data_IF_789965652986
#
_entry.id   IF_789965652986
#
_cell.length_a   1.000
_cell.length_b   1.000
_cell.length_c   1.000
_cell.angle_alpha   90.00
_cell.angle_beta   90.00
_cell.angle_gamma   90.00
#
_symmetry.space_group_name_H-M   'P 1'
#
loop_
_entity.id
_entity.type
_entity.pdbx_description
1 polymer ?
#
# COMPACT_ATOMS: atom_id res chain seq x y z
N UNK A 1 -9.79 -5.26 14.97
CA UNK A 1 -9.08 -5.42 13.48
C UNK A 1 -7.49 -5.82 13.31
N UNK A 2 -7.31 -6.84 12.27
CA UNK A 2 -6.22 -7.78 11.87
C UNK A 2 -5.24 -6.38 11.44
N UNK A 3 -4.30 -6.05 11.84
CA UNK A 3 -3.06 -5.53 11.70
C UNK A 3 -2.37 -6.58 10.06
N UNK A 4 -1.76 -5.72 8.99
CA UNK A 4 -1.20 -5.78 7.96
C UNK A 4 0.39 -7.05 8.33
N UNK A 5 0.74 -7.24 9.38
CA UNK A 5 1.53 -8.19 9.79
C UNK A 5 1.42 -9.53 10.12
N UNK A 6 0.03 -9.07 10.54
CA UNK A 6 -0.86 -10.43 11.47
C UNK A 6 -1.20 -11.08 9.68
N UNK A 7 -1.27 -11.13 8.71
CA UNK A 7 -1.79 -11.61 7.70
C UNK A 7 -0.49 -12.42 6.65
N UNK A 8 -0.86 -13.52 6.24
CA UNK A 8 0.04 -13.88 5.23
C UNK A 8 0.13 -12.82 3.67
N UNK A 9 1.20 -13.11 2.67
CA UNK A 9 1.01 -12.22 2.16
C UNK A 9 -0.50 -12.28 0.80
N UNK A 10 -0.70 -13.31 1.06
CA UNK A 10 -1.97 -14.32 0.02
C UNK A 10 -3.00 -13.83 0.76
N UNK A 11 -2.89 -13.20 2.34
CA UNK A 11 -3.82 -12.98 2.90
C UNK A 11 -4.29 -11.13 3.39
N UNK A 12 -2.84 -10.67 3.11
CA UNK A 12 -2.93 -9.16 2.73
C UNK A 12 -3.25 -8.64 1.94
N UNK A 13 -2.96 -9.68 0.52
CA UNK A 13 -3.09 -8.79 -1.00
C UNK A 13 -3.74 -9.48 -1.81
N UNK A 14 -4.90 -11.02 -1.05
CA UNK A 14 -6.01 -11.24 -2.03
C UNK A 14 -5.43 -12.33 -2.89
N UNK A 15 -6.15 -13.13 -3.06
CA UNK A 15 -6.26 -14.31 -4.31
C UNK A 15 -5.38 -14.07 -5.90
N UNK A 16 -5.93 -12.26 -6.04
CA UNK A 16 -5.66 -12.55 -7.31
C UNK A 16 -4.22 -12.33 -7.77
N UNK A 17 -3.36 -12.23 -6.27
CA UNK A 17 -1.95 -12.20 -6.41
C UNK A 17 -0.96 -13.11 -6.98
N UNK A 18 -1.76 -14.53 -7.14
CA UNK A 18 -0.90 -15.34 -7.65
C UNK A 18 -1.32 -15.29 -9.64
N UNK A 19 -1.47 -15.01 -10.00
CA UNK A 19 -2.06 -14.31 -11.53
C UNK A 19 -1.43 -13.24 -11.68
N UNK A 20 -0.13 -12.61 -11.78
CA UNK A 20 0.08 -11.35 -12.29
C UNK A 20 -0.24 -10.63 -14.05
N UNK A 21 -0.86 -9.65 -13.38
CA UNK A 21 -1.71 -8.82 -14.97
C UNK A 21 -1.65 -7.15 -14.69
N UNK A 22 -1.64 -6.89 -15.81
CA UNK A 22 -1.49 -5.54 -16.20
C UNK A 22 -2.76 -4.56 -15.81
N UNK A 23 -4.06 -5.25 -15.70
CA UNK A 23 -5.62 -4.66 -15.71
C UNK A 23 -5.35 -4.13 -14.57
N UNK A 24 -4.51 -4.23 -13.52
CA UNK A 24 -4.71 -2.61 -12.66
C UNK A 24 -3.63 -1.78 -12.70
N UNK A 25 -2.98 -1.98 -13.98
CA UNK A 25 -2.35 -0.79 -14.33
C UNK A 25 -2.61 0.68 -14.62
N UNK A 26 -2.81 1.54 -13.66
CA UNK A 26 -3.18 3.23 -14.51
C UNK A 26 -1.89 3.92 -14.95
N UNK A 27 -3.07 4.07 -16.50
CA UNK A 27 -2.25 4.97 -17.09
C UNK A 27 -2.62 6.43 -17.07
N UNK A 28 -1.43 7.12 -17.38
CA UNK A 28 -1.34 8.68 -16.66
C UNK A 28 -2.39 9.63 -16.65
N UNK A 29 -2.98 9.13 -17.76
CA UNK A 29 -4.48 10.06 -18.09
C UNK A 29 -5.51 9.58 -17.85
N UNK A 30 -5.73 8.28 -16.98
CA UNK A 30 -6.25 7.58 -16.03
C UNK A 30 -6.51 7.85 -14.81
N UNK A 31 -5.08 8.05 -14.52
CA UNK A 31 -4.48 8.93 -13.45
C UNK A 31 -5.47 10.21 -13.01
N UNK A 32 -4.85 11.16 -14.12
CA UNK A 32 -5.47 12.51 -14.69
C UNK A 32 -6.78 12.45 -14.08
N UNK A 33 -7.77 11.78 -14.42
CA UNK A 33 -9.19 11.78 -13.88
C UNK A 33 -9.48 10.97 -12.41
N UNK A 34 -8.58 10.15 -12.13
CA UNK A 34 -9.22 9.92 -11.14
C UNK A 34 -8.25 11.11 -9.77
N UNK A 35 -7.25 11.60 -10.18
CA UNK A 35 -7.00 13.18 -9.27
C UNK A 35 -7.97 14.00 -9.09
N UNK A 36 -8.38 14.27 -10.22
CA UNK A 36 -9.51 15.42 -11.14
C UNK A 36 -11.02 15.14 -10.00
N UNK A 37 -11.37 13.76 -9.71
CA UNK A 37 -12.22 13.05 -8.64
C UNK A 37 -11.79 13.48 -7.25
N UNK A 38 -10.92 13.14 -6.85
CA UNK A 38 -10.16 12.76 -6.12
C UNK A 38 -10.27 14.34 -5.07
N UNK A 39 -9.88 15.50 -6.09
CA UNK A 39 -9.29 16.78 -6.09
C UNK A 39 -10.90 17.44 -5.37
N UNK A 40 -12.14 16.54 -5.05
CA UNK A 40 -13.40 16.87 -4.98
C UNK A 40 -13.67 15.96 -3.78
N UNK A 41 -12.80 15.45 -3.07
CA UNK A 41 -13.07 14.20 -1.89
C UNK A 41 -13.20 15.19 -0.46
N UNK A 42 -13.45 14.85 0.35
CA UNK A 42 -13.60 14.99 1.65
C UNK A 42 -12.75 14.12 2.24
N UNK A 43 -11.06 14.63 2.66
CA UNK A 43 -10.09 14.19 3.95
C UNK A 43 -10.18 14.28 4.63
N UNK A 44 -9.79 12.99 5.87
CA UNK A 44 -9.60 12.52 7.02
C UNK A 44 -8.37 13.86 7.38
N UNK A 45 -8.06 14.28 8.32
CA UNK A 45 -6.36 15.04 8.79
C UNK A 45 -5.24 14.12 7.95
N UNK A 46 -4.67 15.12 7.43
CA UNK A 46 -3.60 14.27 6.43
C UNK A 46 -2.75 14.29 8.06
N UNK A 47 -1.72 12.91 8.06
CA UNK A 47 -0.91 12.24 8.61
C UNK A 47 1.08 12.11 7.93
N UNK A 48 1.95 12.88 8.79
CA UNK A 48 3.26 13.03 8.08
C UNK A 48 3.79 11.26 7.75
N UNK A 49 4.84 10.93 7.16
CA UNK A 49 4.82 9.17 6.71
C UNK A 49 6.15 9.17 7.76
N UNK A 50 6.29 9.66 9.01
CA UNK A 50 7.17 8.84 10.21
C UNK A 50 8.67 9.24 9.77
N UNK A 51 9.34 9.41 8.48
CA UNK A 51 10.38 8.81 8.12
C UNK A 51 11.22 10.56 7.66
N UNK A 52 12.33 11.33 8.05
CA UNK A 52 13.19 12.04 7.58
C UNK A 52 13.17 11.73 6.15
N UNK A 53 13.31 10.87 5.36
CA UNK A 53 13.17 10.70 3.79
C UNK A 53 12.18 11.81 3.18
N UNK A 54 10.85 11.44 3.97
CA UNK A 54 9.83 11.40 3.68
C UNK A 54 8.62 12.71 4.63
N UNK A 55 9.57 13.51 4.83
CA UNK A 55 8.86 14.37 5.65
C UNK A 55 8.32 15.77 4.79
N UNK A 56 8.15 15.61 3.12
CA UNK A 56 7.61 16.55 3.01
C UNK A 56 6.64 15.86 1.94
N UNK A 57 5.79 14.70 2.62
CA UNK A 57 4.92 13.95 2.14
C UNK A 57 3.71 13.67 3.24
N UNK A 58 2.49 13.58 2.99
CA UNK A 58 1.31 13.06 4.38
C UNK A 58 0.59 12.26 3.34
N UNK A 59 0.13 11.53 4.25
CA UNK A 59 -1.01 10.61 3.91
C UNK A 59 -2.17 11.14 4.54
N UNK A 60 -3.79 10.88 3.77
CA UNK A 60 -4.93 10.97 4.01
C UNK A 60 -6.06 10.46 4.04
N UNK A 61 -7.06 9.78 4.01
CA UNK A 61 -7.87 8.64 3.95
C UNK A 61 -8.86 9.46 3.57
N UNK A 62 -9.50 9.03 2.64
CA UNK A 62 -11.30 9.71 2.16
C UNK A 62 -12.38 9.41 3.41
N UNK A 63 -13.19 10.46 3.68
CA UNK A 63 -13.89 10.17 4.73
C UNK A 63 -15.07 9.29 4.36
N UNK A 64 -15.13 8.94 2.75
CA UNK A 64 -16.37 8.04 2.51
C UNK A 64 -15.32 7.10 1.36
N UNK A 65 -15.59 6.10 1.28
CA UNK A 65 -14.94 4.71 0.41
C UNK A 65 -13.98 4.69 1.17
N UNK A 66 -13.36 3.42 0.52
CA UNK A 66 -11.67 2.90 0.61
C UNK A 66 -11.11 3.74 -0.41
N UNK A 67 -10.71 4.82 -0.18
CA UNK A 67 -9.82 5.59 -0.74
C UNK A 67 -9.02 6.24 0.35
N UNK A 68 -7.14 6.18 -0.32
CA UNK A 68 -6.28 6.37 0.48
C UNK A 68 -5.16 7.63 -0.24
N UNK A 69 -4.78 8.80 -0.14
CA UNK A 69 -3.94 9.47 -0.66
C UNK A 69 -2.89 9.87 -0.39
N UNK A 70 -1.53 10.49 -1.27
CA UNK A 70 -0.43 10.91 -1.02
C UNK A 70 -0.35 12.34 -1.53
N UNK A 71 0.15 13.06 -0.44
CA UNK A 71 0.34 14.59 -0.64
C UNK A 71 1.52 14.86 -1.12
N UNK A 72 2.17 16.23 -1.44
CA UNK A 72 2.84 17.10 -1.28
C UNK A 72 2.86 18.43 -0.95
N UNK A 73 3.24 19.89 -1.15
CA UNK A 73 3.12 20.93 -1.09
C UNK A 73 1.86 21.14 -2.04
N UNK A 74 2.29 20.23 -3.44
CA UNK A 74 1.28 21.02 -4.92
C UNK A 74 0.37 20.15 -5.10
N UNK A 75 -0.32 19.15 -3.89
CA UNK A 75 -1.85 18.58 -3.72
C UNK A 75 -1.43 16.87 -4.21
N UNK A 76 -2.44 16.33 -4.94
CA UNK A 76 -2.37 14.92 -4.57
C UNK A 76 -0.89 14.46 -5.70
N UNK A 77 -0.44 13.09 -5.11
CA UNK A 77 0.86 12.85 -5.79
C UNK A 77 0.83 11.54 -5.77
N UNK A 78 0.15 10.39 -5.21
CA UNK A 78 -0.36 9.31 -5.72
C UNK A 78 -1.66 8.95 -4.71
N UNK A 79 -1.98 7.50 -5.14
CA UNK A 79 -3.25 7.36 -4.45
C UNK A 79 -3.67 5.73 -4.35
N UNK A 80 -4.16 5.20 -3.89
CA UNK A 80 -4.32 3.93 -3.43
C UNK A 80 -5.94 4.11 -3.63
N UNK A 81 -6.44 3.76 -4.68
CA UNK A 81 -8.06 3.31 -4.88
C UNK A 81 -8.45 2.17 -5.34
N UNK A 82 -9.47 1.31 -4.83
CA UNK A 82 -9.74 0.96 -5.40
C UNK A 82 -9.11 -0.77 -5.92
N UNK A 83 -8.21 -0.91 -5.19
CA UNK A 83 -6.50 -1.80 -5.57
C UNK A 83 -5.82 -1.21 -6.68
N UNK A 84 -6.28 0.19 -7.27
CA UNK A 84 -5.00 0.73 -7.84
C UNK A 84 -4.04 1.77 -7.31
N UNK A 85 -2.89 1.20 -7.21
CA UNK A 85 -1.60 2.28 -6.98
C UNK A 85 -1.22 2.93 -7.97
N UNK A 86 -1.50 4.28 -8.14
CA UNK A 86 -0.33 5.01 -8.98
C UNK A 86 0.02 6.19 -7.84
N UNK A 87 1.41 6.71 -8.24
CA UNK A 87 2.23 7.99 -7.79
C UNK A 87 2.78 8.28 -9.33
N UNK A 88 2.72 9.81 -8.89
CA UNK A 88 3.38 10.61 -10.12
C UNK A 88 4.85 10.04 -10.20
N UNK A 89 4.72 10.46 -11.71
CA UNK A 89 6.21 9.67 -12.46
C UNK A 89 7.44 10.60 -11.55
N UNK A 90 7.75 12.04 -11.13
CA UNK A 90 8.40 12.88 -10.64
C UNK A 90 8.54 12.60 -8.84
N UNK A 91 7.61 11.62 -8.54
CA UNK A 91 7.62 11.11 -7.15
C UNK A 91 7.89 9.92 -7.03
N UNK A 92 8.34 8.68 -8.25
CA UNK A 92 8.25 7.73 -8.34
C UNK A 92 9.69 7.18 -7.63
N UNK A 93 10.46 5.82 -7.41
CA UNK A 93 11.35 5.23 -6.95
C UNK A 93 11.79 6.14 -5.48
N UNK A 94 11.15 6.96 -4.67
CA UNK A 94 11.23 7.73 -3.30
C UNK A 94 10.93 6.89 -2.33
N UNK A 95 10.14 4.97 -2.75
CA UNK A 95 10.00 4.63 -1.41
C UNK A 95 8.16 4.56 -1.14
N UNK A 96 7.57 5.27 -1.48
CA UNK A 96 6.62 6.28 -1.39
C UNK A 96 5.77 4.84 -1.52
N UNK A 97 5.60 4.00 -2.04
CA UNK A 97 4.88 3.19 -2.47
C UNK A 97 4.24 2.14 -1.19
N UNK A 98 5.47 1.56 -0.29
CA UNK A 98 5.23 1.42 1.10
C UNK A 98 4.30 1.92 2.22
N UNK A 99 4.59 3.09 2.28
CA UNK A 99 3.74 3.99 2.91
C UNK A 99 2.15 4.40 2.73
N UNK A 100 2.18 4.23 1.33
CA UNK A 100 1.00 4.33 0.88
C UNK A 100 -0.22 3.44 0.69
N UNK A 101 0.37 1.85 0.37
CA UNK A 101 -0.18 0.67 0.70
C UNK A 101 -0.51 0.33 2.20
N UNK A 102 0.58 1.01 3.10
CA UNK A 102 0.43 0.49 4.63
C UNK A 102 -1.13 1.10 4.99
N UNK A 103 -1.07 2.53 5.00
CA UNK A 103 -2.10 3.19 5.46
C UNK A 103 -3.32 2.69 4.47
N UNK A 104 -3.71 2.64 3.50
CA UNK A 104 -4.56 2.04 2.57
C UNK A 104 -4.75 0.40 3.53
N UNK A 105 -4.22 -0.12 3.72
CA UNK A 105 -4.20 -1.54 4.23
C UNK A 105 -4.90 -1.39 5.87
N UNK A 106 -4.49 -0.31 6.65
CA UNK A 106 -5.19 0.34 8.27
C UNK A 106 -6.37 0.69 7.87
N UNK A 107 -6.65 1.80 6.96
CA UNK A 107 -7.90 2.00 6.94
C UNK A 107 -8.92 0.93 6.31
N UNK A 108 -8.33 -0.48 6.07
CA UNK A 108 -9.06 -1.25 5.40
C UNK A 108 -9.32 -2.61 6.62
N UNK A 109 -8.59 -2.64 7.54
CA UNK A 109 -8.50 -3.52 8.83
C UNK A 109 -7.48 -4.70 8.26
N UNK A 110 -6.41 -4.50 7.54
CA UNK A 110 -5.14 -5.07 7.60
C UNK A 110 -4.82 -5.80 5.93
N UNK A 111 -5.98 -5.51 5.12
CA UNK A 111 -5.78 -5.70 3.47
C UNK A 111 -5.64 -5.15 2.78
N UNK A 112 -4.82 -4.69 1.90
CA UNK A 112 -5.31 -4.18 0.49
C UNK A 112 -6.50 -4.14 -0.48
N UNK A 113 -7.58 -5.60 -0.33
CA UNK A 113 -8.32 -5.91 -1.24
C UNK A 113 -9.72 -5.20 -0.53
N UNK A 114 -10.61 -4.79 -1.03
CA UNK A 114 -11.68 -4.16 -0.30
C UNK A 114 -12.40 -5.78 0.13
N UNK A 115 -13.42 -6.09 1.48
CA UNK A 115 -14.18 -7.11 1.39
C UNK A 115 -15.05 -7.16 -0.40
N UNK A 116 -15.31 -8.38 -0.58
CA UNK A 116 -16.42 -8.93 -1.65
C UNK A 116 -15.10 -8.40 -3.26
N UNK A 117 -14.21 -7.76 -3.54
CA UNK A 117 -13.33 -7.46 -4.49
C UNK A 117 -12.38 -8.77 -4.59
N UNK A 118 -12.39 -9.10 -6.05
CA UNK A 118 -11.32 -10.15 -6.44
C UNK A 118 -10.61 -9.14 -7.25
N UNK A 119 -9.06 -9.26 -6.93
CA UNK A 119 -8.07 -8.36 -7.99
C UNK A 119 -7.62 -9.38 -8.77
N UNK A 120 -7.82 -8.94 -10.22
CA UNK A 120 -7.37 -9.50 -11.57
C UNK A 120 -5.77 -9.51 -11.37
N UNK A 121 -5.14 -9.59 -10.59
CA UNK A 121 -3.82 -9.43 -10.67
C UNK A 121 -3.11 -8.48 -10.43
N UNK A 122 -1.79 -8.56 -10.03
CA UNK A 122 -0.94 -7.23 -9.67
C UNK A 122 0.03 -7.04 -11.02
N UNK A 123 0.15 -6.21 -11.63
CA UNK A 123 1.17 -5.96 -12.36
C UNK A 123 2.89 -5.98 -11.91
N UNK A 124 3.47 -6.93 -12.57
CA UNK A 124 4.66 -7.11 -11.36
C UNK A 124 5.39 -6.40 -11.15
N UNK A 125 5.47 -4.85 -11.30
CA UNK A 125 5.40 -3.76 -10.21
C UNK A 125 4.85 -3.48 -9.51
N UNK A 126 3.55 -3.46 -8.92
CA UNK A 126 2.66 -3.56 -7.95
C UNK A 126 2.74 -4.90 -7.06
N UNK A 127 3.07 -6.40 -7.91
CA UNK A 127 3.47 -7.19 -6.48
C UNK A 127 4.62 -6.84 -6.13
N UNK A 128 5.71 -6.44 -6.73
CA UNK A 128 6.50 -5.91 -6.12
C UNK A 128 6.93 -5.14 -4.85
N UNK A 129 5.87 -3.65 -4.92
CA UNK A 129 5.49 -2.79 -4.28
C UNK A 129 4.53 -3.64 -2.94
N UNK A 130 3.81 -4.29 -3.27
CA UNK A 130 2.66 -4.76 -2.52
C UNK A 130 3.64 -5.80 -1.26
N UNK A 131 4.39 -6.45 -1.99
CA UNK A 131 5.78 -7.76 -1.28
C UNK A 131 6.22 -6.74 -0.39
N UNK A 132 6.90 -5.94 -0.59
CA UNK A 132 7.61 -4.73 0.21
C UNK A 132 7.09 -4.56 1.50
N UNK A 133 5.77 -3.78 0.76
CA UNK A 133 4.71 -2.90 1.76
C UNK A 133 4.53 -4.32 3.03
N UNK A 134 4.22 -5.31 2.90
CA UNK A 134 3.63 -6.95 3.84
C UNK A 134 4.90 -6.56 4.53
N UNK A 135 6.10 -7.02 3.88
CA UNK A 135 7.77 -7.52 4.37
C UNK A 135 8.03 -6.43 5.29
N UNK A 136 7.60 -5.19 5.22
CA UNK A 136 8.36 -4.08 5.92
C UNK A 136 7.24 -3.98 7.18
N UNK A 137 5.80 -4.35 7.18
CA UNK A 137 4.81 -4.27 7.94
C UNK A 137 5.43 -5.45 8.97
N UNK A 138 5.99 -6.64 8.56
CA UNK A 138 5.86 -8.08 9.21
C UNK A 138 7.60 -7.43 10.12
N UNK A 139 8.71 -6.91 9.27
CA UNK A 139 9.91 -6.64 9.99
C UNK A 139 9.87 -5.52 11.59
N UNK A 140 8.94 -4.40 11.06
CA UNK A 140 8.91 -3.49 11.69
C UNK A 140 7.90 -4.01 13.21
N UNK A 141 7.25 -5.10 12.88
CA UNK A 141 6.27 -5.59 13.84
C UNK A 141 7.46 -6.62 14.83
N UNK A 142 8.48 -7.43 14.18
CA UNK A 142 9.29 -8.42 14.83
C UNK A 142 10.44 -7.05 15.53
N UNK A 143 10.79 -5.81 15.07
CA UNK A 143 11.68 -5.05 15.55
C UNK A 143 10.65 -4.52 16.53
N UNK A 144 9.65 -4.31 16.89
CA UNK A 144 9.15 -3.71 17.86
C UNK A 144 8.65 -4.45 18.91
N UNK A 145 8.54 -5.65 19.08
CA UNK A 145 8.49 -6.93 19.89
C UNK A 145 7.16 -7.45 20.23
N UNK A 146 6.26 -6.96 18.77
CA UNK A 146 4.46 -7.53 18.66
C UNK A 146 4.82 -8.78 18.13
N UNK A 147 3.45 -9.60 18.45
CA UNK A 147 3.44 -10.85 18.23
C UNK A 147 3.12 -10.55 16.74
N UNK A 148 4.01 -11.77 15.88
CA UNK A 148 3.90 -12.21 14.31
C UNK A 148 3.42 -13.40 14.74
N UNK A 149 2.25 -13.82 13.60
CA UNK A 149 1.72 -15.59 13.69
C UNK A 149 2.85 -16.15 12.99
N UNK A 150 2.90 -17.44 13.35
CA UNK A 150 4.11 -18.57 13.03
C UNK A 150 3.72 -18.62 11.49
N UNK A 151 2.55 -18.09 10.98
CA UNK A 151 2.47 -18.89 9.60
C UNK A 151 3.32 -17.74 8.86
N UNK A 152 2.94 -16.59 9.16
CA UNK A 152 3.70 -14.98 8.39
C UNK A 152 5.18 -15.40 8.69
N UNK A 153 5.77 -15.73 9.68
CA UNK A 153 7.14 -16.37 9.72
C UNK A 153 7.76 -16.99 9.16
N UNK A 154 7.24 -18.17 9.01
CA UNK A 154 7.23 -19.18 7.99
C UNK A 154 7.60 -18.23 6.79
N UNK A 155 6.45 -17.92 6.40
CA UNK A 155 6.53 -17.34 4.39
C UNK A 155 7.72 -16.38 4.48
N UNK A 156 7.98 -15.44 5.17
CA UNK A 156 9.12 -14.42 5.64
C UNK A 156 10.20 -15.09 5.22
N UNK A 157 10.56 -16.77 6.12
CA UNK A 157 11.56 -17.35 5.75
C UNK A 157 12.12 -18.06 4.59
N UNK A 158 11.31 -18.13 4.22
CA UNK A 158 10.91 -18.77 2.15
C UNK A 158 11.48 -17.58 1.71
N UNK A 159 11.63 -16.33 1.81
CA UNK A 159 11.79 -15.35 1.15
C UNK A 159 13.08 -14.69 1.24
N UNK A 160 14.21 -15.11 1.09
CA UNK A 160 15.66 -14.74 1.19
C UNK A 160 15.60 -13.10 1.33
N UNK A 161 14.52 -12.09 0.79
CA UNK A 161 14.74 -10.39 0.88
C UNK A 161 14.28 -10.38 2.08
N UNK A 162 13.47 -11.29 2.51
CA UNK A 162 13.19 -10.61 3.94
C UNK A 162 14.04 -10.63 5.10
N UNK A 163 15.49 -11.13 5.26
CA UNK A 163 16.16 -10.98 6.00
C UNK A 163 17.47 -10.30 5.61
N UNK A 164 17.50 -9.93 4.37
CA UNK A 164 18.81 -8.97 3.92
C UNK A 164 19.01 -7.41 4.08
N UNK A 165 18.13 -6.83 5.03
CA UNK A 165 18.42 -5.64 5.40
C UNK A 165 17.71 -5.70 6.83
N UNK A 166 18.08 -5.96 8.02
CA UNK A 166 17.86 -6.17 9.20
C UNK A 166 18.73 -5.89 9.65
#
# INVERSE_FOLDING_TARGET
>A
MTAPWQNTFLAFAGPGIEHPSDTLRVSEGEAAKIIAELATTTWAPALPIGNERHQQYMIAHAQAGCVTALFSADGIVGFYAGSYLWIAPAHRRRGLSTPLILAAAEQRGGTVVPPGVVAQGFSPAGLIAHRSAHQHAVLTAIAAGWPVPPAVIAECRQNPRCWAEA
#
